data_IF_226933254264
#
_entry.id   IF_226933254264
#
_cell.length_a   1.000
_cell.length_b   1.000
_cell.length_c   1.000
_cell.angle_alpha   90.00
_cell.angle_beta   90.00
_cell.angle_gamma   90.00
#
_symmetry.space_group_name_H-M   'P 1'
#
loop_
_entity.id
_entity.type
_entity.pdbx_description
1 polymer ?
#
# COMPACT_ATOMS: atom_id res chain seq x y z
N UNK A 1 -19.28 -12.67 54.35
CA UNK A 1 -18.58 -12.61 53.31
C UNK A 1 -18.49 -13.10 52.00
N UNK A 2 -18.75 -12.66 51.14
CA UNK A 2 -19.15 -13.28 50.00
C UNK A 2 -18.19 -12.93 49.10
N UNK A 3 -17.42 -14.44 48.56
CA UNK A 3 -15.97 -14.22 47.90
C UNK A 3 -17.19 -14.33 46.20
N UNK A 4 -17.05 -13.40 45.57
CA UNK A 4 -17.20 -13.08 44.17
C UNK A 4 -16.43 -13.65 43.33
N UNK A 5 -16.01 -15.09 43.10
CA UNK A 5 -15.41 -15.52 41.66
C UNK A 5 -16.13 -14.78 40.62
N UNK A 6 -15.36 -13.70 40.08
CA UNK A 6 -15.21 -13.17 38.48
C UNK A 6 -14.31 -14.39 37.61
N UNK A 7 -15.14 -15.01 37.06
CA UNK A 7 -14.52 -16.00 36.33
C UNK A 7 -13.70 -15.20 34.99
N UNK A 8 -12.51 -15.14 34.93
CA UNK A 8 -11.76 -14.55 33.99
C UNK A 8 -12.25 -15.55 32.66
N UNK A 9 -12.59 -15.07 31.84
CA UNK A 9 -12.64 -15.22 30.69
C UNK A 9 -11.67 -15.08 29.33
N UNK A 10 -10.55 -15.56 29.71
CA UNK A 10 -9.34 -15.99 28.72
C UNK A 10 -9.95 -16.10 27.23
N UNK A 11 -11.06 -15.62 26.86
CA UNK A 11 -10.72 -16.40 25.40
C UNK A 11 -9.24 -15.92 24.33
N UNK A 12 -8.61 -16.26 24.29
CA UNK A 12 -7.41 -16.41 22.85
C UNK A 12 -7.30 -15.15 22.17
N UNK A 13 -6.40 -13.76 22.55
CA UNK A 13 -6.87 -12.27 21.58
C UNK A 13 -6.90 -12.66 20.22
N UNK A 14 -6.51 -13.61 19.31
CA UNK A 14 -6.67 -13.88 18.62
C UNK A 14 -8.36 -14.09 17.66
N UNK A 15 -9.11 -14.85 18.74
CA UNK A 15 -10.75 -14.63 18.46
C UNK A 15 -11.58 -12.84 18.18
N UNK A 16 -10.69 -12.30 18.82
CA UNK A 16 -11.20 -10.70 19.19
C UNK A 16 -11.18 -10.34 17.63
N UNK A 17 -9.22 -10.25 17.09
CA UNK A 17 -9.29 -10.12 15.84
C UNK A 17 -10.14 -10.81 14.91
N UNK A 18 -10.49 -11.86 14.41
CA UNK A 18 -11.47 -12.63 13.67
C UNK A 18 -12.77 -11.91 13.64
N UNK A 19 -13.08 -12.01 14.95
CA UNK A 19 -14.48 -10.83 14.86
C UNK A 19 -14.64 -9.51 14.13
N UNK A 20 -13.11 -9.09 15.02
CA UNK A 20 -12.84 -7.85 13.95
C UNK A 20 -12.75 -7.62 12.99
N UNK A 21 -12.37 -8.83 11.64
CA UNK A 21 -12.57 -8.56 10.48
C UNK A 21 -13.98 -8.67 10.00
N UNK A 22 -15.04 -9.77 10.90
CA UNK A 22 -16.05 -9.65 10.75
C UNK A 22 -17.13 -7.95 10.35
N UNK A 23 -16.71 -7.54 11.68
CA UNK A 23 -17.30 -5.70 12.03
C UNK A 23 -16.91 -5.06 10.72
N UNK A 24 -15.48 -5.39 10.12
CA UNK A 24 -14.91 -4.46 8.83
C UNK A 24 -15.68 -4.80 7.51
N UNK A 25 -15.86 -5.89 7.26
CA UNK A 25 -16.45 -6.86 6.46
C UNK A 25 -17.77 -5.93 6.21
N UNK A 26 -19.02 -6.74 7.68
CA UNK A 26 -19.99 -5.38 7.30
C UNK A 26 -20.08 -4.03 6.84
N UNK A 27 -19.41 -3.13 7.27
CA UNK A 27 -19.13 -1.19 7.08
C UNK A 27 -18.61 -2.08 6.03
N UNK A 28 -17.68 -2.38 5.19
CA UNK A 28 -17.53 -2.15 4.09
C UNK A 28 -18.81 -2.14 3.17
N UNK A 29 -19.15 -3.59 3.10
CA UNK A 29 -20.36 -4.04 2.87
C UNK A 29 -21.70 -2.84 2.28
N UNK A 30 -21.77 -2.03 3.44
CA UNK A 30 -22.57 -0.97 4.16
C UNK A 30 -22.76 -0.08 3.06
N UNK A 31 -21.40 0.37 2.86
CA UNK A 31 -20.57 1.36 1.83
C UNK A 31 -20.93 0.67 0.20
N UNK A 32 -20.71 -0.11 -0.03
CA UNK A 32 -21.11 -0.99 -1.16
C UNK A 32 -22.27 -1.15 -1.67
N UNK A 33 -23.25 -0.69 -0.61
CA UNK A 33 -25.06 -1.31 -1.19
C UNK A 33 -25.40 0.46 -0.97
N UNK A 34 -24.70 1.33 -0.31
CA UNK A 34 -25.67 2.85 -0.49
C UNK A 34 -25.65 2.77 -1.50
N UNK A 35 -26.53 3.94 -1.87
CA UNK A 35 -26.89 4.46 -3.56
C UNK A 35 -26.64 5.77 -2.88
N UNK A 36 -27.47 6.66 -1.77
CA UNK A 36 -26.91 7.90 -1.46
C UNK A 36 -25.71 8.33 -1.30
N UNK A 37 -25.36 9.51 -2.11
CA UNK A 37 -24.25 9.60 -2.26
C UNK A 37 -23.38 10.12 -0.74
N UNK A 38 -24.52 10.63 -0.09
CA UNK A 38 -23.87 11.91 1.24
C UNK A 38 -24.26 10.76 2.39
N UNK A 39 -25.01 9.77 2.27
CA UNK A 39 -24.74 8.45 3.48
C UNK A 39 -23.67 7.68 3.25
N UNK A 40 -23.24 7.37 1.64
CA UNK A 40 -22.09 6.45 1.19
C UNK A 40 -20.77 7.27 1.34
N UNK A 41 -20.94 8.50 1.62
CA UNK A 41 -19.52 9.52 2.34
C UNK A 41 -19.47 9.44 3.59
N UNK A 42 -20.49 9.60 4.49
CA UNK A 42 -20.29 9.24 5.86
C UNK A 42 -19.84 8.08 6.14
N UNK A 43 -20.51 6.81 5.46
CA UNK A 43 -19.76 5.28 6.01
C UNK A 43 -18.33 5.51 5.48
N UNK A 44 -17.93 5.82 4.22
CA UNK A 44 -16.41 5.78 3.81
C UNK A 44 -15.73 6.46 5.10
N UNK A 45 -16.13 7.46 5.61
CA UNK A 45 -15.24 8.50 6.59
C UNK A 45 -15.67 8.23 7.89
N UNK A 46 -16.55 7.40 8.09
CA UNK A 46 -16.41 6.57 9.67
C UNK A 46 -15.79 5.35 9.44
N UNK A 47 -16.01 4.45 8.51
CA UNK A 47 -15.26 3.08 8.13
C UNK A 47 -13.89 3.37 8.45
N UNK A 48 -13.10 5.08 7.50
CA UNK A 48 -11.51 4.93 8.09
C UNK A 48 -11.18 5.47 9.33
N UNK A 49 -11.65 6.26 9.98
CA UNK A 49 -11.78 6.61 11.20
C UNK A 49 -12.24 5.35 11.98
N UNK A 50 -12.73 4.46 11.81
CA UNK A 50 -12.70 3.82 13.40
C UNK A 50 -11.57 2.85 12.76
N UNK A 51 -11.72 2.42 11.34
CA UNK A 51 -9.79 1.25 10.98
C UNK A 51 -9.20 2.22 11.45
N UNK A 52 -8.64 2.87 11.44
CA UNK A 52 -7.55 3.88 11.53
C UNK A 52 -7.26 3.62 13.51
N UNK A 53 -8.54 4.11 13.91
CA UNK A 53 -8.38 3.76 15.40
C UNK A 53 -8.29 2.86 15.85
N UNK A 54 -8.77 1.53 15.30
CA UNK A 54 -8.35 0.35 15.07
C UNK A 54 -7.13 -0.11 15.44
N UNK A 55 -6.78 0.30 14.40
CA UNK A 55 -5.05 -0.48 13.85
C UNK A 55 -3.69 0.49 15.03
N UNK A 56 -4.19 1.61 15.25
CA UNK A 56 -3.45 2.59 16.19
C UNK A 56 -3.37 2.53 17.42
N UNK A 57 -4.68 1.82 17.99
CA UNK A 57 -4.91 0.82 19.88
C UNK A 57 -4.72 -0.50 19.71
N UNK A 58 -4.40 -1.28 18.78
CA UNK A 58 -4.17 -3.07 18.72
C UNK A 58 -2.88 -3.04 17.93
N UNK A 59 -1.76 -3.08 18.81
CA UNK A 59 -0.26 -3.21 17.92
C UNK A 59 -0.24 -4.37 17.08
N UNK A 60 -1.04 -5.84 17.76
CA UNK A 60 -0.84 -6.98 17.06
C UNK A 60 -1.62 -6.84 15.91
N UNK A 61 -2.33 -5.69 15.78
CA UNK A 61 -3.06 -5.69 13.86
C UNK A 61 -1.95 -4.97 13.41
N UNK A 62 -0.34 -4.66 13.76
CA UNK A 62 0.28 -4.93 12.49
C UNK A 62 1.35 -6.24 12.34
N UNK A 63 1.04 -7.34 13.10
CA UNK A 63 1.58 -8.26 12.52
C UNK A 63 0.65 -9.30 11.87
N UNK A 64 -0.95 -9.05 12.20
CA UNK A 64 -1.92 -10.09 12.15
C UNK A 64 -2.25 -10.04 10.69
N UNK A 65 -2.71 -11.20 9.92
CA UNK A 65 -2.34 -11.04 8.87
C UNK A 65 -3.95 -10.86 7.64
N UNK A 66 -4.54 -10.90 8.01
CA UNK A 66 -6.39 -9.85 7.98
C UNK A 66 -7.13 -10.94 6.49
N UNK A 67 -6.56 -12.26 6.47
CA UNK A 67 -6.66 -13.21 5.65
C UNK A 67 -8.58 -13.02 4.92
N UNK A 68 -9.07 -12.59 6.06
CA UNK A 68 -10.80 -12.99 5.71
C UNK A 68 -11.33 -11.60 5.49
N UNK A 69 -11.09 -10.56 5.63
CA UNK A 69 -11.49 -9.08 5.36
C UNK A 69 -10.58 -9.22 3.71
N UNK A 70 -9.59 -9.09 3.87
CA UNK A 70 -8.85 -9.44 2.48
C UNK A 70 -9.20 -10.10 1.30
N UNK A 71 -10.09 -10.99 1.48
CA UNK A 71 -10.83 -12.05 0.65
C UNK A 71 -12.23 -11.44 0.44
N UNK A 72 -12.98 -10.56 1.02
CA UNK A 72 -14.14 -10.60 1.49
C UNK A 72 -14.54 -8.90 1.28
N UNK A 73 -13.31 -8.27 1.04
CA UNK A 73 -13.46 -7.30 1.01
C UNK A 73 -12.30 -6.42 -0.44
N UNK A 74 -12.37 -5.06 -0.72
CA UNK A 74 -11.32 -4.56 -1.60
C UNK A 74 -9.81 -4.44 -0.81
N UNK A 75 -9.97 -4.64 0.59
CA UNK A 75 -8.84 -4.53 1.38
C UNK A 75 -6.62 -4.87 0.49
N UNK A 76 -6.44 -4.04 0.64
CA UNK A 76 -5.05 -4.64 0.37
C UNK A 76 -4.06 -3.90 1.79
N UNK A 77 -3.08 -5.52 2.08
CA UNK A 77 -2.42 -5.04 2.88
C UNK A 77 -0.84 -5.23 2.39
N UNK A 78 -0.55 -4.42 2.57
CA UNK A 78 1.49 -5.10 2.27
C UNK A 78 1.95 -4.57 3.27
N UNK A 79 3.43 -5.57 3.60
CA UNK A 79 4.36 -5.58 4.62
C UNK A 79 5.69 -5.79 4.00
N UNK A 80 7.17 -5.10 4.21
CA UNK A 80 7.95 -5.15 3.91
C UNK A 80 8.47 -6.62 4.76
N UNK A 81 9.34 -6.89 3.71
CA UNK A 81 10.21 -7.85 3.83
C UNK A 81 10.70 -8.38 5.49
N UNK A 82 10.96 -7.41 5.91
CA UNK A 82 11.37 -7.54 7.49
C UNK A 82 10.45 -7.04 8.63
N UNK A 83 9.01 -6.83 8.43
CA UNK A 83 7.89 -6.66 8.61
C UNK A 83 7.73 -5.33 9.46
N UNK A 84 8.63 -4.43 9.53
CA UNK A 84 8.83 -2.76 9.90
C UNK A 84 7.96 -2.07 9.24
N UNK A 85 7.29 -2.00 8.00
CA UNK A 85 6.45 -1.64 7.28
C UNK A 85 5.49 -2.09 6.92
N UNK A 86 4.42 -1.32 6.99
CA UNK A 86 2.47 -2.11 6.18
C UNK A 86 1.69 -1.10 5.68
N UNK A 87 1.57 -0.91 5.04
CA UNK A 87 0.24 -0.36 4.15
C UNK A 87 -1.44 -1.23 4.17
N UNK A 88 -2.42 -0.34 4.26
CA UNK A 88 -3.67 -0.52 4.35
C UNK A 88 -4.10 0.23 3.63
N UNK A 89 -4.33 -0.34 2.53
CA UNK A 89 -5.21 0.17 1.25
C UNK A 89 -6.59 -0.17 0.56
N UNK A 90 -7.56 0.66 0.66
CA UNK A 90 -8.78 0.21 0.25
C UNK A 90 -9.39 1.04 -0.85
N UNK A 91 -10.71 0.74 -1.80
CA UNK A 91 -11.23 1.60 -2.33
C UNK A 91 -12.22 1.80 -1.61
N UNK A 92 -12.34 3.54 -1.82
CA UNK A 92 -13.44 4.14 -0.48
C UNK A 92 -14.80 4.16 -1.53
N UNK A 93 -15.28 3.44 -2.43
CA UNK A 93 -16.37 3.53 -3.25
C UNK A 93 -16.71 4.65 -3.53
N UNK A 94 -15.78 5.79 -3.06
CA UNK A 94 -16.48 6.84 -3.39
C UNK A 94 -16.30 7.52 -4.85
N UNK A 95 -15.67 6.81 -5.83
CA UNK A 95 -15.54 7.17 -7.50
C UNK A 95 -15.96 5.93 -8.06
N UNK A 96 -16.05 6.85 -9.22
CA UNK A 96 -16.39 5.86 -10.29
C UNK A 96 -15.56 4.63 -11.13
N UNK A 97 -14.96 4.88 -12.09
CA UNK A 97 -14.36 3.88 -13.04
C UNK A 97 -12.83 4.72 -12.86
N UNK A 98 -12.80 6.56 -12.05
CA UNK A 98 -11.44 6.89 -11.45
C UNK A 98 -11.81 6.03 -9.96
N UNK A 99 -10.77 5.32 -9.29
CA UNK A 99 -10.76 5.02 -8.19
C UNK A 99 -10.12 5.97 -6.93
N UNK A 100 -11.05 6.09 -6.02
CA UNK A 100 -10.15 6.60 -4.80
C UNK A 100 -10.09 6.32 -3.89
N UNK A 101 -8.85 6.24 -3.32
CA UNK A 101 -7.90 4.98 -1.97
C UNK A 101 -7.64 5.73 -0.95
N UNK A 102 -8.26 5.16 -0.07
CA UNK A 102 -7.72 5.41 1.58
C UNK A 102 -6.41 4.89 1.74
N UNK A 103 -6.12 5.40 2.40
CA UNK A 103 -4.56 5.04 3.33
C UNK A 103 -4.40 4.67 4.20
N UNK A 104 -3.60 3.74 5.31
CA UNK A 104 -3.17 3.67 6.48
C UNK A 104 -2.01 2.99 6.30
N UNK A 105 -0.63 3.65 7.07
CA UNK A 105 0.45 3.53 7.28
C UNK A 105 0.60 3.05 8.27
N UNK A 106 1.05 1.27 8.73
CA UNK A 106 1.69 1.62 10.07
C UNK A 106 3.46 1.13 9.92
N UNK A 107 4.25 1.48 11.04
CA UNK A 107 5.13 0.94 10.75
C UNK A 107 6.28 0.98 12.44
N UNK A 108 7.34 0.19 12.67
CA UNK A 108 7.81 0.00 13.93
C UNK A 108 8.95 0.52 13.66
N UNK A 109 9.33 1.65 14.62
CA UNK A 109 10.75 1.65 15.33
C UNK A 109 11.40 1.66 16.47
N UNK A 110 12.23 1.19 17.27
CA UNK A 110 12.54 0.95 18.40
C UNK A 110 11.40 0.09 19.65
N UNK A 111 11.02 -0.82 18.85
CA UNK A 111 10.08 -1.73 19.80
C UNK A 111 8.58 -0.75 19.40
N UNK A 112 8.43 -0.03 18.77
CA UNK A 112 7.02 0.84 18.78
C UNK A 112 6.47 0.73 17.86
N UNK A 113 5.08 0.67 17.62
CA UNK A 113 4.63 0.81 16.19
C UNK A 113 3.51 1.97 16.47
N UNK A 114 4.13 2.91 15.72
CA UNK A 114 3.36 4.09 14.53
C UNK A 114 2.06 3.80 13.94
N UNK A 115 1.55 4.38 13.89
CA UNK A 115 0.09 4.67 12.74
C UNK A 115 0.30 5.99 12.22
N UNK A 116 0.29 5.91 10.57
CA UNK A 116 -0.07 7.32 10.16
C UNK A 116 -0.87 7.07 8.73
N UNK A 117 -1.28 8.19 8.59
CA UNK A 117 -3.30 8.43 7.87
C UNK A 117 -2.74 9.35 7.32
N UNK A 118 -3.20 9.40 6.11
CA UNK A 118 -3.56 10.72 5.37
C UNK A 118 -5.19 10.85 5.22
N UNK A 119 -6.01 11.63 5.58
CA UNK A 119 -7.14 12.13 5.29
C UNK A 119 -7.14 13.03 4.11
N UNK A 120 -6.22 13.49 3.91
CA UNK A 120 -6.37 14.76 3.38
C UNK A 120 -6.31 14.94 1.55
N UNK A 121 -6.23 13.89 1.06
CA UNK A 121 -5.86 13.84 -0.60
C UNK A 121 -6.84 12.89 -1.22
N UNK A 122 -7.70 13.01 -2.07
CA UNK A 122 -8.39 11.70 -3.01
C UNK A 122 -7.21 11.32 -3.86
N UNK A 123 -6.17 11.51 -3.51
CA UNK A 123 -4.78 10.65 -4.57
C UNK A 123 -4.07 9.84 -3.98
N UNK A 124 -4.39 9.15 -3.09
CA UNK A 124 -3.80 8.05 -2.41
C UNK A 124 -3.93 6.58 -3.37
N UNK A 125 -3.18 6.27 -3.48
CA UNK A 125 -3.03 5.08 -4.70
C UNK A 125 -2.80 3.58 -3.90
N UNK A 126 -3.33 2.08 -4.49
CA UNK A 126 -3.20 1.48 -3.61
C UNK A 126 -1.96 0.43 -3.86
N UNK A 127 -1.49 0.25 -2.51
CA UNK A 127 0.00 -0.63 -2.55
C UNK A 127 0.13 -1.65 -2.54
N UNK A 128 0.37 -2.39 -3.30
CA UNK A 128 0.23 -3.99 -3.74
C UNK A 128 1.99 -4.58 -3.61
N UNK A 129 2.97 -3.84 -3.77
CA UNK A 129 3.98 -4.45 -3.19
C UNK A 129 5.21 -3.33 -2.06
N UNK A 130 5.59 -3.99 -1.31
CA UNK A 130 7.41 -3.62 -0.94
C UNK A 130 8.79 -4.39 -0.98
N UNK A 131 9.57 -3.65 -1.84
CA UNK A 131 10.90 -4.00 -1.80
C UNK A 131 11.64 -3.53 -0.91
N UNK A 132 12.53 -4.40 0.18
CA UNK A 132 13.35 -3.69 0.86
C UNK A 132 14.82 -4.00 -0.14
N UNK A 133 15.75 -2.83 0.38
CA UNK A 133 17.25 -2.56 -0.59
C UNK A 133 17.40 -1.83 0.63
N UNK A 134 19.22 -2.08 1.07
CA UNK A 134 20.14 -1.39 1.70
C UNK A 134 20.77 -0.98 0.65
N UNK A 135 20.61 0.89 0.89
CA UNK A 135 22.03 1.84 0.48
C UNK A 135 22.33 2.24 1.61
N UNK A 136 23.79 2.69 1.72
CA UNK A 136 24.91 2.60 2.89
C UNK A 136 24.34 2.53 3.39
N UNK A 137 24.30 1.48 4.10
CA UNK A 137 23.69 0.79 5.28
C UNK A 137 22.46 1.10 5.80
N UNK A 138 21.96 1.80 4.92
CA UNK A 138 20.14 2.56 5.63
C UNK A 138 19.22 1.47 4.54
N UNK A 139 18.77 0.96 5.32
CA UNK A 139 17.36 0.32 4.76
C UNK A 139 16.58 1.02 4.16
N UNK A 140 16.15 1.13 2.83
CA UNK A 140 14.97 1.55 2.17
C UNK A 140 13.87 0.88 1.45
N UNK A 141 12.56 1.04 1.56
CA UNK A 141 11.45 0.43 1.30
C UNK A 141 10.87 0.89 -0.18
N UNK A 142 11.02 -0.20 -1.65
CA UNK A 142 10.97 0.41 -2.52
C UNK A 142 8.75 0.15 -2.66
N UNK A 143 8.05 1.18 -2.14
CA UNK A 143 6.91 0.87 -2.30
C UNK A 143 6.21 1.18 -3.39
N UNK A 144 5.53 -0.12 -3.99
CA UNK A 144 4.50 -0.23 -5.32
C UNK A 144 3.36 0.28 -5.19
N UNK A 145 3.10 1.35 -5.91
CA UNK A 145 1.97 1.70 -5.29
C UNK A 145 0.93 1.72 -6.85
N UNK A 146 -0.53 1.82 -7.19
CA UNK A 146 -1.30 1.64 -8.44
C UNK A 146 -2.42 3.02 -8.50
N UNK A 147 -2.24 3.15 -9.46
CA UNK A 147 -3.21 4.58 -9.37
C UNK A 147 -4.43 4.24 -10.63
N UNK A 148 -5.89 4.25 -10.49
CA UNK A 148 -6.46 3.99 -11.19
C UNK A 148 -7.78 5.06 -11.93
N UNK A 149 -7.34 6.08 -12.77
CA UNK A 149 -7.57 7.38 -13.39
C UNK A 149 -8.73 6.80 -14.25
N UNK A 150 -9.15 6.09 -14.76
CA UNK A 150 -10.17 5.50 -15.61
C UNK A 150 -9.95 4.13 -15.55
N UNK A 151 -11.47 3.32 -16.61
CA UNK A 151 -11.07 2.29 -16.90
C UNK A 151 -10.01 1.65 -17.95
N UNK A 152 -9.74 3.14 -18.71
CA UNK A 152 -8.19 2.91 -19.43
C UNK A 152 -7.12 3.53 -18.82
N UNK A 153 -7.09 4.76 -18.11
CA UNK A 153 -5.54 5.44 -17.75
C UNK A 153 -5.30 5.17 -16.28
N UNK A 154 -4.37 4.17 -16.66
CA UNK A 154 -3.84 3.41 -15.15
C UNK A 154 -2.32 3.94 -14.44
N UNK A 155 -1.77 3.85 -13.68
CA UNK A 155 -0.01 4.17 -13.34
C UNK A 155 0.23 3.05 -12.35
N UNK A 156 1.46 2.60 -12.53
CA UNK A 156 2.08 2.13 -11.18
C UNK A 156 3.47 3.13 -11.07
N UNK A 157 3.80 3.44 -9.72
CA UNK A 157 4.88 3.83 -9.28
C UNK A 157 5.54 3.33 -8.23
N UNK A 158 6.83 3.32 -8.34
CA UNK A 158 7.62 3.22 -6.88
C UNK A 158 8.01 4.55 -6.22
N UNK A 159 7.97 4.44 -4.53
CA UNK A 159 8.49 4.93 -4.10
C UNK A 159 9.67 5.10 -3.03
N UNK A 160 10.50 5.49 -3.01
CA UNK A 160 11.48 5.39 -1.56
C UNK A 160 11.00 5.75 -0.48
N UNK A 161 10.86 4.68 0.76
CA UNK A 161 10.87 5.02 1.90
C UNK A 161 11.84 4.70 2.79
N UNK A 162 12.21 5.28 3.62
CA UNK A 162 12.56 4.47 5.05
C UNK A 162 12.22 4.64 6.42
N UNK A 163 12.99 4.09 7.50
CA UNK A 163 12.29 4.61 8.90
C UNK A 163 13.77 5.31 9.64
N UNK A 164 13.70 6.21 10.43
CA UNK A 164 14.36 6.50 11.20
C UNK A 164 14.33 7.25 12.16
N UNK A 165 14.90 7.41 13.63
CA UNK A 165 14.34 7.53 14.51
C UNK A 165 12.69 8.16 14.80
N UNK A 166 12.42 6.94 14.51
CA UNK A 166 11.00 7.21 15.01
C UNK A 166 9.95 7.53 13.60
N UNK A 167 10.19 7.99 12.31
CA UNK A 167 9.98 8.66 11.70
C UNK A 167 9.66 8.24 10.33
N UNK A 168 9.01 7.91 9.63
CA UNK A 168 9.00 7.59 8.06
C UNK A 168 9.18 8.95 7.44
N UNK A 169 10.21 8.71 6.32
CA UNK A 169 10.89 9.68 5.81
C UNK A 169 10.97 9.43 4.50
N UNK A 170 10.53 10.22 3.34
CA UNK A 170 9.90 9.67 2.49
C UNK A 170 10.23 11.25 1.18
N UNK A 171 11.27 11.94 1.80
CA UNK A 171 11.84 12.89 0.82
C UNK A 171 13.43 12.76 0.50
N UNK A 172 13.77 11.35 0.63
CA UNK A 172 15.32 10.57 0.06
C UNK A 172 15.17 10.35 -1.43
N UNK A 173 15.65 11.72 -2.25
CA UNK A 173 15.81 11.32 -3.88
C UNK A 173 16.91 10.12 -4.33
N UNK A 174 16.27 9.46 -4.37
CA UNK A 174 17.36 7.84 -4.78
C UNK A 174 17.55 7.58 -6.08
N UNK A 175 16.21 8.21 -7.47
CA UNK A 175 16.54 7.59 -8.30
C UNK A 175 17.14 8.80 -9.02
N UNK A 176 18.20 8.51 -9.66
CA UNK A 176 18.87 9.14 -10.86
C UNK A 176 18.08 8.83 -12.36
N UNK A 177 17.12 10.07 -12.12
CA UNK A 177 17.30 9.59 -13.86
C UNK A 177 18.07 10.64 -14.50
N UNK A 178 18.29 11.07 -16.09
CA UNK A 178 19.09 11.84 -17.03
C UNK A 178 19.11 13.42 -16.71
N UNK A 179 17.45 13.66 -15.75
CA UNK A 179 17.32 15.29 -15.75
C UNK A 179 16.93 15.57 -14.27
N UNK A 180 17.34 14.91 -13.31
CA UNK A 180 16.83 15.40 -12.20
C UNK A 180 17.42 13.43 -11.18
N UNK A 181 16.81 13.83 -9.92
CA UNK A 181 17.00 13.04 -9.12
C UNK A 181 15.91 13.05 -8.37
N UNK A 182 14.72 11.66 -8.30
CA UNK A 182 13.31 11.74 -7.67
C UNK A 182 13.64 10.74 -6.51
N UNK A 183 12.45 11.01 -5.63
CA UNK A 183 12.08 10.04 -4.50
C UNK A 183 11.06 9.15 -4.85
N UNK A 184 10.23 9.30 -5.97
CA UNK A 184 9.06 8.23 -6.48
C UNK A 184 9.34 8.44 -7.91
N UNK A 185 9.20 7.61 -8.87
CA UNK A 185 9.01 7.19 -10.64
C UNK A 185 7.81 6.73 -10.52
N UNK A 186 7.41 7.34 -11.55
CA UNK A 186 5.33 6.80 -11.62
C UNK A 186 5.40 6.61 -13.45
N UNK A 187 4.97 5.73 -13.66
CA UNK A 187 4.49 5.51 -15.01
C UNK A 187 3.20 5.33 -15.66
N UNK A 188 2.33 5.60 -16.27
CA UNK A 188 1.23 5.87 -16.88
C UNK A 188 1.11 5.51 -17.76
N UNK A 189 -0.07 4.43 -17.78
CA UNK A 189 -0.02 3.14 -19.12
C UNK A 189 -2.08 2.94 -19.25
N UNK A 190 -1.83 2.51 -20.12
CA UNK A 190 -3.29 2.34 -21.00
C UNK A 190 -3.26 0.58 -20.47
N UNK A 191 -4.51 0.53 -19.67
CA UNK A 191 -4.98 -0.59 -19.20
C UNK A 191 -5.18 -1.68 -19.88
N UNK A 192 -5.56 -1.25 -21.48
CA UNK A 192 -6.17 -2.16 -22.52
C UNK A 192 -4.74 -3.14 -23.01
N UNK A 193 -3.59 -2.15 -23.36
CA UNK A 193 -2.23 -3.14 -23.37
C UNK A 193 -1.97 -4.06 -22.60
N UNK A 194 -2.04 -4.19 -21.44
CA UNK A 194 -1.83 -5.34 -20.47
C UNK A 194 -3.14 -6.07 -19.84
N UNK A 195 -4.31 -5.58 -20.58
CA UNK A 195 -5.08 -6.88 -19.74
C UNK A 195 -5.17 -7.91 -20.09
N UNK A 196 -4.72 -8.68 -21.03
CA UNK A 196 -4.47 -9.71 -21.43
C UNK A 196 -3.60 -10.91 -20.45
N UNK A 197 -2.80 -10.05 -19.33
CA UNK A 197 -1.59 -10.05 -18.72
C UNK A 197 -2.43 -11.20 -17.52
N UNK A 198 -2.51 -12.51 -17.17
CA UNK A 198 -2.72 -12.64 -16.00
C UNK A 198 -2.54 -12.50 -15.01
N UNK A 199 -1.40 -12.04 -14.24
CA UNK A 199 -0.96 -11.54 -13.04
C UNK A 199 -2.06 -10.43 -12.28
N UNK A 200 -2.45 -10.62 -11.25
CA UNK A 200 -2.81 -9.35 -10.68
C UNK A 200 -2.50 -9.74 -9.39
N UNK A 201 -2.40 -8.67 -8.15
CA UNK A 201 -2.46 -6.94 -8.98
C UNK A 201 -1.10 -7.09 -10.20
N UNK A 202 -0.92 -6.14 -11.29
CA UNK A 202 -0.18 -5.86 -12.04
C UNK A 202 1.41 -5.97 -11.64
N UNK A 203 2.07 -6.62 -11.90
CA UNK A 203 3.51 -6.68 -11.65
C UNK A 203 4.53 -5.67 -12.91
N UNK A 204 3.87 -4.61 -13.46
CA UNK A 204 5.06 -3.89 -14.35
C UNK A 204 6.33 -3.36 -13.86
N UNK A 205 6.14 -2.73 -12.46
CA UNK A 205 7.42 -2.38 -11.74
C UNK A 205 7.75 -3.76 -11.10
N UNK A 206 9.18 -4.21 -11.38
CA UNK A 206 9.39 -5.04 -10.29
C UNK A 206 11.20 -4.64 -9.92
N UNK A 207 11.62 -5.09 -8.44
CA UNK A 207 13.25 -5.65 -8.79
C UNK A 207 13.48 -6.77 -8.45
N UNK A 208 14.82 -6.52 -8.99
CA UNK A 208 15.59 -7.87 -8.88
C UNK A 208 16.63 -7.81 -7.81
N UNK A 209 16.71 -8.66 -6.67
CA UNK A 209 17.85 -8.52 -5.77
C UNK A 209 19.05 -9.06 -5.80
N UNK A 210 19.07 -9.93 -7.27
CA UNK A 210 20.63 -10.14 -7.54
C UNK A 210 21.47 -9.03 -8.39
N UNK A 211 20.45 -8.35 -8.87
CA UNK A 211 21.46 -7.33 -10.08
C UNK A 211 21.19 -5.99 -9.21
N UNK A 212 20.20 -5.83 -8.04
CA UNK A 212 19.92 -4.63 -7.06
C UNK A 212 19.26 -3.81 -8.40
N UNK A 213 18.46 -4.30 -9.20
CA UNK A 213 17.75 -3.91 -10.48
C UNK A 213 16.43 -3.70 -10.31
N UNK A 214 16.30 -2.03 -10.67
CA UNK A 214 14.57 -1.79 -10.31
C UNK A 214 13.93 -1.80 -11.96
N UNK A 215 13.18 -2.32 -12.55
CA UNK A 215 12.63 -2.46 -14.21
C UNK A 215 10.85 -1.88 -13.98
N UNK A 216 11.47 -0.75 -15.11
CA UNK A 216 9.95 0.21 -15.09
C UNK A 216 9.46 -0.40 -16.54
N UNK A 217 7.91 -0.88 -16.53
CA UNK A 217 7.24 -0.54 -18.27
C UNK A 217 8.08 0.87 -18.97
N UNK A 218 8.44 0.30 -20.21
CA UNK A 218 8.07 1.53 -21.16
C UNK A 218 7.32 1.76 -21.49
N UNK A 219 6.54 2.77 -21.90
CA UNK A 219 5.56 2.93 -22.61
C UNK A 219 5.91 4.06 -23.33
N UNK A 220 5.06 3.92 -25.01
CA UNK A 220 5.13 4.12 -25.89
C UNK A 220 4.42 5.57 -25.87
N UNK A 221 4.25 6.48 -26.95
CA UNK A 221 3.43 7.63 -27.35
C UNK A 221 2.04 7.35 -27.05
N UNK A 222 1.58 6.13 -27.40
CA UNK A 222 0.31 5.92 -27.50
C UNK A 222 -0.34 5.69 -25.92
N UNK A 223 0.62 5.39 -24.97
CA UNK A 223 0.48 4.91 -23.64
C UNK A 223 0.58 3.49 -23.66
N UNK A 224 0.66 2.81 -24.40
CA UNK A 224 0.82 1.12 -24.62
C UNK A 224 2.11 0.84 -23.50
N UNK A 225 2.09 0.15 -22.73
CA UNK A 225 3.14 -0.83 -22.66
C UNK A 225 3.76 -2.03 -23.60
N UNK A 226 5.22 -1.78 -23.85
CA UNK A 226 5.95 -2.36 -25.19
C UNK A 226 7.04 -3.47 -24.12
N UNK A 227 6.88 -4.63 -25.11
CA UNK A 227 7.83 -5.86 -24.00
C UNK A 227 8.95 -5.11 -23.52
N UNK A 228 9.79 -4.04 -24.09
CA UNK A 228 10.92 -3.62 -23.04
C UNK A 228 10.63 -2.83 -22.20
N UNK A 229 11.57 -2.73 -20.98
CA UNK A 229 11.33 -2.03 -19.89
C UNK A 229 13.12 -1.22 -20.15
N UNK A 230 12.91 -0.11 -18.86
CA UNK A 230 13.54 0.83 -18.16
C UNK A 230 14.07 0.45 -17.33
N UNK A 231 15.50 0.05 -16.81
CA UNK A 231 16.64 -0.63 -16.30
C UNK A 231 17.47 0.42 -15.16
N UNK A 232 16.96 0.61 -14.04
CA UNK A 232 17.49 1.37 -12.76
C UNK A 232 18.60 0.39 -12.40
N UNK A 233 19.99 0.75 -12.10
CA UNK A 233 20.39 -0.39 -11.14
C UNK A 233 21.23 0.68 -9.89
N UNK A 234 20.93 -0.21 -8.73
CA UNK A 234 22.21 0.48 -7.94
C UNK A 234 23.63 0.45 -8.02
N UNK A 235 23.87 1.81 -8.48
CA UNK A 235 25.06 2.43 -8.40
C UNK A 235 25.45 3.10 -6.98
N UNK A 236 26.36 2.89 -6.06
CA UNK A 236 26.58 4.16 -4.98
C UNK A 236 25.51 4.43 -3.62
N UNK A 237 25.03 5.32 -3.90
CA UNK A 237 24.12 5.82 -2.83
C UNK A 237 22.48 6.15 -3.50
N UNK A 238 22.32 5.54 -5.03
CA UNK A 238 21.55 6.15 -5.54
C UNK A 238 21.17 4.93 -7.04
N UNK A 239 19.72 4.53 -6.84
CA UNK A 239 19.40 3.73 -8.75
C UNK A 239 19.95 4.61 -9.89
N UNK A 240 20.86 4.46 -10.30
CA UNK A 240 20.51 5.01 -12.17
C UNK A 240 20.30 4.08 -13.05
N UNK A 241 19.74 5.12 -14.21
CA UNK A 241 19.16 4.38 -15.38
C UNK A 241 20.58 3.98 -15.55
N UNK A 242 20.15 2.94 -16.41
CA UNK A 242 21.33 2.02 -16.91
C UNK A 242 21.26 1.76 -18.60
N UNK A 243 19.58 1.94 -18.76
CA UNK A 243 19.64 1.39 -20.37
C UNK A 243 17.91 1.27 -20.46
N UNK A 244 17.98 0.45 -21.55
CA UNK A 244 16.46 -0.19 -22.45
C UNK A 244 16.87 -2.00 -22.61
N UNK A 245 15.88 -2.27 -21.88
CA UNK A 245 16.11 -3.94 -22.39
C UNK A 245 14.76 -4.59 -22.65
#
# INVERSE_FOLDING_TARGET
MIIFLTSHFVLSQVGNLLKTEDFFIEKYQRISNEQDSEIKANLSLDYFETFKDFLSKNQKSFTYDFQKIKKETGLYVATSKDGKLRFYTWDTQMGGTMKNFAQIIQFQSDGKVATLSNNSDNDAYFVSKIFDVNINNKRYYLVISNGVFSTKDVSQAVQALRIENGKLIDTDKIFRTKKETLNRIESSFDFFSVVNRPERPLELITFDDKTDSVYFPLVNEKGEVTPKRLVYQKKGNYFEFKGIQ
#
